data_IF_520887634480
#
_entry.id   IF_520887634480
#
_cell.length_a   1.000
_cell.length_b   1.000
_cell.length_c   1.000
_cell.angle_alpha   90.00
_cell.angle_beta   90.00
_cell.angle_gamma   90.00
#
_symmetry.space_group_name_H-M   'P 1'
#
loop_
_entity.id
_entity.type
_entity.pdbx_description
1 polymer ?
#
# COMPACT_ATOMS: atom_id res chain seq x y z
N UNK A 1 3.34 -14.26 10.69
CA UNK A 1 1.55 -14.13 10.39
C UNK A 1 1.64 -15.30 9.96
N UNK A 2 0.33 -15.90 11.09
CA UNK A 2 0.12 -17.46 10.58
C UNK A 2 -1.28 -17.16 9.43
N UNK A 3 -0.91 -18.16 8.53
CA UNK A 3 -2.22 -18.16 7.79
C UNK A 3 -3.55 -18.54 8.01
N UNK A 4 -4.97 -17.95 7.57
CA UNK A 4 -5.76 -17.87 7.58
C UNK A 4 -6.78 -19.52 7.58
N UNK A 5 -7.23 -19.80 8.58
CA UNK A 5 -8.21 -21.00 8.10
C UNK A 5 -9.47 -21.03 7.09
N UNK A 6 -10.08 -19.81 7.49
CA UNK A 6 -10.94 -18.81 6.40
C UNK A 6 -10.02 -18.47 5.13
N UNK A 7 -9.25 -18.24 4.85
CA UNK A 7 -8.23 -17.42 3.57
C UNK A 7 -8.71 -15.70 2.79
N UNK A 8 -8.68 -15.72 1.65
CA UNK A 8 -9.26 -14.99 1.12
C UNK A 8 -10.56 -15.29 0.55
N UNK A 9 -11.23 -13.96 -0.30
CA UNK A 9 -12.47 -14.55 -0.74
C UNK A 9 -12.55 -14.49 -2.20
N UNK A 10 -13.53 -15.05 -2.62
CA UNK A 10 -12.95 -15.47 -3.91
C UNK A 10 -13.13 -14.56 -5.09
N UNK A 11 -13.71 -13.37 -4.60
CA UNK A 11 -13.55 -11.62 -5.55
C UNK A 11 -12.25 -11.65 -5.64
N UNK A 12 -11.39 -11.83 -3.98
CA UNK A 12 -10.06 -11.44 -3.97
C UNK A 12 -9.54 -12.42 -4.63
N UNK A 13 -9.43 -14.07 -5.19
CA UNK A 13 -8.77 -14.82 -5.73
C UNK A 13 -8.68 -14.40 -7.33
N UNK A 14 -9.88 -13.88 -7.58
CA UNK A 14 -10.21 -13.67 -9.26
C UNK A 14 -9.18 -12.41 -9.28
N UNK A 15 -9.08 -11.48 -8.54
CA UNK A 15 -8.29 -10.32 -8.43
C UNK A 15 -7.07 -10.50 -8.70
N UNK A 16 -6.06 -11.58 -7.83
CA UNK A 16 -5.58 -11.57 -7.60
C UNK A 16 -4.48 -11.89 -9.29
N UNK A 17 -5.26 -13.03 -9.68
CA UNK A 17 -4.69 -13.75 -10.76
C UNK A 17 -4.92 -13.18 -12.43
N UNK A 18 -5.93 -12.15 -12.47
CA UNK A 18 -6.17 -11.11 -13.24
C UNK A 18 -4.80 -10.24 -12.92
N UNK A 19 -4.18 -9.57 -11.93
CA UNK A 19 -3.94 -8.49 -11.43
C UNK A 19 -1.93 -8.78 -11.86
N UNK A 20 -1.98 -10.65 -12.01
CA UNK A 20 -0.66 -11.52 -12.22
C UNK A 20 -0.54 -11.74 -13.51
N UNK A 21 -1.52 -12.09 -14.39
CA UNK A 21 -1.94 -12.72 -15.70
C UNK A 21 -1.89 -11.04 -16.82
N UNK A 22 -2.42 -9.98 -16.03
CA UNK A 22 -2.56 -9.25 -17.21
C UNK A 22 -1.30 -8.57 -17.25
N UNK A 23 -1.37 -8.20 -18.92
CA UNK A 23 -0.03 -7.91 -19.49
C UNK A 23 0.19 -6.57 -19.88
N UNK A 24 1.29 -5.78 -19.30
CA UNK A 24 1.52 -4.76 -19.00
C UNK A 24 2.92 -4.37 -20.03
N UNK A 25 3.08 -2.76 -20.97
CA UNK A 25 4.51 -2.79 -21.84
C UNK A 25 5.23 -2.92 -20.56
N UNK A 26 6.62 -3.53 -21.34
CA UNK A 26 7.44 -3.46 -19.67
C UNK A 26 9.02 -2.66 -20.43
N UNK A 27 9.54 -1.91 -19.69
CA UNK A 27 10.72 -0.72 -19.99
C UNK A 27 11.36 -2.22 -21.12
N UNK A 28 12.24 -1.25 -22.07
CA UNK A 28 13.48 -1.61 -22.68
C UNK A 28 14.92 -0.88 -22.46
N UNK A 29 15.66 -1.75 -23.05
CA UNK A 29 17.15 -1.46 -22.41
C UNK A 29 17.65 -1.55 -21.19
N UNK A 30 17.10 -2.33 -20.36
CA UNK A 30 17.32 -2.38 -19.09
C UNK A 30 18.25 -3.56 -18.50
N UNK A 31 18.45 -3.33 -17.22
CA UNK A 31 19.30 -4.14 -16.55
C UNK A 31 18.55 -5.71 -16.50
N UNK A 32 17.38 -5.89 -16.93
CA UNK A 32 16.69 -6.79 -17.15
C UNK A 32 16.48 -7.35 -18.48
N UNK A 33 16.96 -6.70 -19.56
CA UNK A 33 17.15 -7.40 -20.75
C UNK A 33 17.94 -8.55 -20.83
N UNK A 34 17.48 -9.53 -21.97
CA UNK A 34 18.18 -11.00 -21.39
C UNK A 34 19.50 -11.32 -21.70
N UNK A 35 20.11 -10.21 -22.55
CA UNK A 35 21.70 -10.56 -22.69
C UNK A 35 22.17 -9.67 -21.13
N UNK A 36 21.47 -8.60 -20.32
CA UNK A 36 22.31 -8.11 -19.77
C UNK A 36 21.97 -9.11 -18.01
N UNK A 37 20.91 -9.34 -17.68
CA UNK A 37 20.24 -9.65 -16.45
C UNK A 37 21.38 -11.07 -16.28
N UNK A 38 21.47 -11.71 -16.75
CA UNK A 38 23.00 -12.59 -15.72
C UNK A 38 24.00 -12.03 -15.13
N UNK A 39 24.49 -10.92 -15.87
CA UNK A 39 25.41 -9.95 -15.42
C UNK A 39 25.14 -9.09 -14.39
N UNK A 40 23.92 -8.76 -14.83
CA UNK A 40 22.92 -7.37 -13.42
C UNK A 40 23.19 -8.46 -12.26
N UNK A 41 22.75 -9.77 -12.31
CA UNK A 41 22.27 -10.65 -11.15
C UNK A 41 24.17 -10.69 -10.65
N UNK A 42 24.98 -11.12 -11.28
CA UNK A 42 26.41 -11.45 -10.57
C UNK A 42 27.01 -9.93 -10.14
N UNK A 43 26.82 -8.92 -10.78
CA UNK A 43 27.63 -7.77 -10.58
C UNK A 43 26.61 -7.66 -8.62
N UNK A 44 25.54 -7.73 -8.67
CA UNK A 44 24.75 -7.33 -6.98
C UNK A 44 24.76 -8.47 -6.24
N UNK A 45 25.78 -9.67 -6.52
CA UNK A 45 25.45 -10.62 -5.34
C UNK A 45 26.32 -10.82 -4.15
N UNK A 46 27.02 -9.29 -4.54
CA UNK A 46 27.84 -9.52 -3.09
C UNK A 46 27.49 -7.54 -2.40
N UNK A 47 26.12 -7.27 -2.94
CA UNK A 47 25.93 -5.70 -3.05
C UNK A 47 25.09 -5.78 -1.86
N UNK A 48 25.38 -4.31 -1.18
CA UNK A 48 24.28 -3.88 0.21
C UNK A 48 22.98 -3.45 -1.07
N UNK A 49 21.97 -3.34 0.09
CA UNK A 49 20.97 -2.90 -0.08
C UNK A 49 20.57 -1.86 -0.81
N UNK A 50 21.31 -0.93 -0.45
CA UNK A 50 21.05 0.14 -1.36
C UNK A 50 22.04 -0.18 -2.76
N UNK A 51 22.96 -0.96 -3.04
CA UNK A 51 23.20 -0.79 -4.51
C UNK A 51 21.83 -1.85 -5.29
N UNK A 52 21.09 -2.74 -4.47
CA UNK A 52 20.06 -3.62 -5.07
C UNK A 52 18.69 -2.25 -5.29
N UNK A 53 18.57 -1.50 -4.53
CA UNK A 53 17.24 -0.55 -4.78
C UNK A 53 17.90 0.24 -5.69
N UNK A 54 18.88 1.04 -6.02
CA UNK A 54 19.64 2.17 -7.33
C UNK A 54 19.08 1.25 -8.72
N UNK A 55 19.75 0.24 -8.53
CA UNK A 55 20.11 -0.46 -9.99
C UNK A 55 18.34 -1.02 -10.16
N UNK A 56 18.02 -1.99 -9.27
CA UNK A 56 17.27 -2.80 -9.51
C UNK A 56 15.38 -2.88 -9.38
N UNK A 57 15.22 -2.01 -8.28
CA UNK A 57 13.77 -1.83 -7.46
C UNK A 57 12.96 -1.30 -8.47
N UNK A 58 13.36 -0.38 -9.19
CA UNK A 58 12.33 0.26 -9.78
C UNK A 58 11.50 -0.54 -11.38
N UNK A 59 12.72 -1.56 -11.58
CA UNK A 59 12.31 -2.93 -12.49
C UNK A 59 11.56 -3.70 -11.79
N UNK A 60 11.34 -3.77 -10.72
CA UNK A 60 10.33 -4.65 -9.80
C UNK A 60 9.34 -4.25 -9.19
N UNK A 61 9.16 -2.77 -8.72
CA UNK A 61 8.54 -2.25 -8.29
C UNK A 61 8.68 -0.41 -8.54
N UNK A 62 7.77 -0.40 -9.99
CA UNK A 62 7.77 0.94 -10.55
C UNK A 62 7.00 2.42 -9.88
N UNK A 63 7.90 3.20 -10.02
CA UNK A 63 7.29 5.12 -9.07
C UNK A 63 6.00 4.98 -9.74
N UNK A 64 5.32 4.84 -8.90
CA UNK A 64 3.58 5.49 -8.56
C UNK A 64 3.66 6.92 -9.12
N UNK A 65 4.52 8.10 -8.83
CA UNK A 65 4.63 9.66 -9.43
C UNK A 65 5.18 9.61 -10.89
N UNK A 66 6.39 8.61 -10.97
CA UNK A 66 6.93 8.37 -12.46
C UNK A 66 5.67 8.18 -13.49
N UNK A 67 5.29 6.84 -12.92
CA UNK A 67 3.74 6.16 -13.87
C UNK A 67 2.57 7.28 -13.67
N UNK A 68 2.39 8.13 -12.93
CA UNK A 68 1.48 9.71 -13.04
C UNK A 68 1.88 10.37 -14.38
N UNK A 69 3.01 10.52 -14.68
CA UNK A 69 3.48 11.01 -16.43
C UNK A 69 2.79 10.36 -17.49
N UNK A 70 2.49 9.08 -17.52
CA UNK A 70 2.00 8.37 -18.34
C UNK A 70 0.75 8.26 -18.36
N UNK A 71 -0.35 8.09 -17.14
CA UNK A 71 -1.35 7.57 -16.90
C UNK A 71 -2.02 8.71 -15.75
N UNK A 72 -2.93 9.50 -16.44
CA UNK A 72 -3.22 10.65 -15.41
C UNK A 72 -3.90 10.16 -14.28
N UNK A 73 -4.98 9.42 -14.11
CA UNK A 73 -5.72 8.44 -13.34
C UNK A 73 -4.73 8.14 -12.23
N UNK A 74 -3.40 8.31 -12.50
CA UNK A 74 -2.58 7.84 -10.82
C UNK A 74 -1.62 9.14 -10.56
N UNK A 75 -2.63 10.41 -10.98
CA UNK A 75 -2.32 11.47 -10.35
C UNK A 75 -2.62 11.48 -9.04
N UNK A 76 -3.70 10.77 -8.50
CA UNK A 76 -4.07 10.86 -7.34
C UNK A 76 -2.73 9.85 -6.40
N UNK A 77 -1.82 8.92 -6.79
CA UNK A 77 -1.12 8.37 -5.93
C UNK A 77 -0.10 9.44 -5.58
N UNK A 78 0.83 8.73 -4.26
CA UNK A 78 2.35 9.40 -4.29
C UNK A 78 2.90 8.28 -3.42
N UNK A 79 4.68 8.51 -3.36
CA UNK A 79 5.46 7.42 -3.03
C UNK A 79 6.21 8.07 -1.80
N UNK A 80 6.58 7.18 -1.12
CA UNK A 80 7.33 7.50 0.26
C UNK A 80 8.81 6.23 -0.25
N UNK A 81 10.03 6.76 0.24
CA UNK A 81 11.63 6.02 -0.14
C UNK A 81 11.88 6.08 1.44
N UNK A 82 12.15 5.34 2.00
CA UNK A 82 12.61 5.07 3.29
C UNK A 82 12.25 5.62 4.31
N UNK A 83 10.58 6.37 4.00
CA UNK A 83 10.34 6.71 4.64
C UNK A 83 9.28 6.63 6.29
N UNK A 84 10.02 7.07 7.67
CA UNK A 84 9.34 6.49 8.77
C UNK A 84 8.01 7.01 8.92
N UNK A 85 7.01 5.78 9.02
CA UNK A 85 5.78 5.97 9.13
C UNK A 85 5.28 6.49 10.78
N UNK A 86 5.90 8.31 10.60
CA UNK A 86 5.47 8.80 12.24
C UNK A 86 4.70 9.47 12.56
N UNK A 87 3.22 9.80 11.69
CA UNK A 87 2.10 9.55 11.34
C UNK A 87 1.05 8.40 12.19
N UNK A 88 1.82 7.05 11.54
CA UNK A 88 0.55 5.95 12.00
C UNK A 88 0.66 5.87 13.29
N UNK A 89 -0.46 5.39 13.96
CA UNK A 89 -1.22 4.53 15.56
C UNK A 89 0.02 3.39 15.02
N UNK A 90 0.77 2.93 15.92
CA UNK A 90 1.94 1.71 15.97
C UNK A 90 0.48 0.55 16.57
N UNK A 91 1.14 -0.42 15.80
CA UNK A 91 0.82 -1.84 16.38
C UNK A 91 1.48 -2.48 17.22
N UNK A 92 2.74 -1.87 17.25
CA UNK A 92 3.67 -2.36 18.10
C UNK A 92 5.22 -0.97 18.36
N UNK A 93 6.28 -1.26 19.35
CA UNK A 93 6.66 -0.25 19.54
C UNK A 93 7.52 0.26 18.84
N UNK A 94 8.11 -0.30 17.20
CA UNK A 94 8.68 -0.01 16.62
C UNK A 94 7.60 0.84 15.38
N UNK A 95 8.02 2.13 15.15
CA UNK A 95 7.20 2.59 13.67
C UNK A 95 7.75 2.09 11.98
N UNK A 96 6.91 1.42 11.21
CA UNK A 96 7.29 1.15 10.10
C UNK A 96 8.30 1.56 9.09
N UNK A 97 8.78 1.63 8.76
CA UNK A 97 9.88 2.27 7.58
C UNK A 97 10.35 1.51 6.36
N UNK A 98 9.35 1.76 5.44
CA UNK A 98 9.21 0.63 4.15
C UNK A 98 10.57 1.40 3.28
N UNK A 99 11.37 0.15 2.08
CA UNK A 99 12.25 0.88 1.45
C UNK A 99 11.39 1.99 0.16
N UNK A 100 10.03 1.08 0.13
CA UNK A 100 9.30 1.88 -0.67
C UNK A 100 8.00 1.83 -0.50
N UNK A 101 7.09 2.91 -0.33
CA UNK A 101 5.03 2.57 -0.27
C UNK A 101 4.92 3.42 -1.30
N UNK A 102 3.46 3.11 -1.06
CA UNK A 102 2.78 4.20 -1.97
C UNK A 102 1.25 3.83 -1.33
N UNK A 103 0.80 5.09 -1.46
CA UNK A 103 -0.85 5.71 -1.22
C UNK A 103 -1.24 6.32 -1.63
N UNK A 104 -2.48 6.96 -1.23
CA UNK A 104 -2.95 8.52 -1.72
C UNK A 104 -2.44 9.83 -1.70
N UNK A 105 -2.10 10.81 -2.12
CA UNK A 105 -1.98 12.16 -2.12
C UNK A 105 -3.16 12.83 -0.72
N UNK A 106 -2.93 14.08 -0.43
CA UNK A 106 -3.66 14.80 0.34
C UNK A 106 -5.09 15.54 -0.42
N UNK A 107 -4.93 15.62 -1.94
CA UNK A 107 -5.52 16.17 -2.75
C UNK A 107 -6.74 15.06 -4.06
N UNK A 108 -6.04 13.87 -3.36
CA UNK A 108 -6.45 12.60 -3.88
C UNK A 108 -8.22 12.64 -3.25
N UNK A 109 -8.80 13.18 -2.54
CA UNK A 109 -10.07 13.71 -1.74
C UNK A 109 -10.50 14.83 -1.98
N UNK A 110 -11.79 14.89 -2.26
CA UNK A 110 -12.28 15.91 -1.88
C UNK A 110 -12.46 16.51 -0.77
N UNK A 111 -12.82 18.04 -0.90
CA UNK A 111 -12.60 18.90 0.22
C UNK A 111 -13.62 18.30 1.61
N UNK A 112 -15.00 17.79 1.26
CA UNK A 112 -15.71 17.12 1.87
C UNK A 112 -15.55 16.12 2.57
N UNK A 113 -14.45 15.13 1.67
CA UNK A 113 -14.08 13.71 1.50
C UNK A 113 -13.07 13.73 2.83
N UNK A 114 -12.23 14.73 2.90
CA UNK A 114 -11.08 15.51 3.96
C UNK A 114 -11.50 15.62 4.99
N UNK A 115 -12.61 16.89 5.27
CA UNK A 115 -13.40 16.67 6.45
C UNK A 115 -13.77 15.85 7.11
N UNK A 116 -14.58 14.81 6.83
CA UNK A 116 -14.82 13.49 7.22
C UNK A 116 -13.92 12.86 7.41
N UNK A 117 -12.72 12.73 7.12
CA UNK A 117 -11.61 11.71 7.68
C UNK A 117 -11.13 12.03 8.90
N UNK A 118 -11.04 13.33 9.18
CA UNK A 118 -10.40 14.03 10.53
C UNK A 118 -10.68 13.21 11.42
N UNK A 119 -12.05 12.59 12.34
CA UNK A 119 -11.26 11.95 13.41
C UNK A 119 -10.94 10.28 13.11
N UNK A 120 -10.63 9.91 12.09
CA UNK A 120 -9.29 9.24 11.36
C UNK A 120 -8.01 9.15 11.68
N UNK A 121 -8.29 10.87 11.48
CA UNK A 121 -7.09 11.33 11.32
C UNK A 121 -6.21 11.93 12.36
N UNK A 122 -7.21 12.42 13.00
CA UNK A 122 -6.25 13.41 14.59
C UNK A 122 -5.56 14.44 13.89
N UNK A 123 -5.71 15.61 14.89
CA UNK A 123 -4.91 16.61 15.15
C UNK A 123 -3.17 16.46 14.91
N UNK A 124 -2.59 16.79 13.41
CA UNK A 124 -1.00 16.16 13.57
C UNK A 124 -0.58 17.24 13.81
N UNK A 125 -0.80 18.53 14.48
CA UNK A 125 -0.19 19.64 14.93
C UNK A 125 0.29 19.64 16.22
N UNK A 126 -0.66 18.95 16.85
CA UNK A 126 -0.40 18.65 18.38
C UNK A 126 -0.20 16.98 18.87
N UNK A 127 0.60 16.60 17.66
CA UNK A 127 1.37 15.08 17.41
C UNK A 127 0.15 13.65 17.83
N UNK A 128 -0.87 13.85 17.42
CA UNK A 128 -1.84 12.73 17.50
C UNK A 128 -1.49 11.76 16.20
N UNK A 129 -1.65 10.42 16.95
CA UNK A 129 -1.10 9.04 16.06
C UNK A 129 -2.43 9.03 14.82
N UNK A 130 -2.59 8.49 13.57
CA UNK A 130 -3.12 8.49 12.85
C UNK A 130 -3.57 7.40 12.17
N UNK A 131 -5.08 6.63 12.10
CA UNK A 131 -5.51 5.49 11.21
C UNK A 131 -4.95 5.55 10.13
N UNK A 132 -5.43 6.57 9.42
CA UNK A 132 -4.96 7.05 7.98
C UNK A 132 -3.70 7.47 7.26
N UNK A 133 -2.92 8.03 8.11
CA UNK A 133 -1.43 8.70 7.65
C UNK A 133 -0.46 7.97 8.31
N UNK A 134 0.42 7.74 7.19
CA UNK A 134 1.88 6.72 7.21
C UNK A 134 2.64 8.05 7.66
N UNK A 135 2.57 9.36 6.65
CA UNK A 135 3.78 10.25 6.65
C UNK A 135 2.77 11.50 6.37
N UNK A 136 3.04 12.61 6.86
CA UNK A 136 2.25 14.11 6.30
C UNK A 136 1.89 14.04 5.18
N UNK A 137 2.16 13.23 3.92
CA UNK A 137 1.86 13.01 2.62
C UNK A 137 1.07 11.58 2.06
N UNK A 138 1.77 10.98 3.00
CA UNK A 138 1.15 9.39 2.72
C UNK A 138 0.09 9.31 3.18
N UNK A 139 -1.47 8.76 2.56
CA UNK A 139 -2.92 9.25 3.47
C UNK A 139 -3.01 7.49 3.07
N UNK A 140 -4.00 6.40 3.53
CA UNK A 140 -4.55 4.97 3.31
C UNK A 140 -3.18 4.20 2.39
N UNK A 141 -1.99 4.29 2.81
CA UNK A 141 -1.09 3.30 2.23
C UNK A 141 -1.62 1.86 1.74
N UNK A 142 -1.33 1.86 0.67
CA UNK A 142 -1.93 0.04 0.20
C UNK A 142 -0.62 -0.89 -0.56
N UNK A 143 0.10 -0.21 -0.78
CA UNK A 143 1.87 -1.15 -1.61
C UNK A 143 2.70 -0.46 -0.46
N UNK A 144 3.56 -1.71 -0.26
CA UNK A 144 4.91 -1.30 0.41
C UNK A 144 5.63 -2.22 -0.14
N UNK A 145 7.09 -2.31 0.07
CA UNK A 145 8.31 -2.69 -0.58
C UNK A 145 9.33 -2.87 0.60
N UNK A 146 10.12 -3.88 1.23
CA UNK A 146 11.31 -4.21 1.48
C UNK A 146 12.44 -4.53 0.66
N UNK A 147 13.38 -4.21 0.77
CA UNK A 147 14.41 -4.70 0.02
C UNK A 147 15.78 -5.45 0.88
N UNK A 148 16.23 -6.13 0.62
CA UNK A 148 17.70 -7.41 1.15
C UNK A 148 18.57 -6.97 0.51
N UNK A 149 19.54 -6.53 1.15
CA UNK A 149 21.01 -6.52 0.55
C UNK A 149 21.33 -8.02 -0.18
N UNK A 150 22.67 -8.81 -1.21
CA UNK A 150 22.12 -9.93 -1.59
C UNK A 150 22.89 -11.02 -0.63
N UNK A 151 21.92 -11.78 -0.92
CA UNK A 151 21.76 -13.18 -0.03
C UNK A 151 20.74 -13.01 1.43
N UNK A 152 20.15 -11.55 1.71
CA UNK A 152 19.52 -11.14 3.04
C UNK A 152 18.77 -11.68 3.11
N UNK A 153 18.02 -12.42 4.04
CA UNK A 153 16.88 -12.88 4.63
C UNK A 153 15.12 -12.39 3.90
N UNK A 154 14.82 -12.65 2.84
CA UNK A 154 13.21 -11.73 2.49
C UNK A 154 12.07 -12.35 3.79
N UNK A 155 12.48 -13.62 4.48
CA UNK A 155 11.78 -13.46 5.18
C UNK A 155 11.50 -12.69 6.55
N UNK A 156 13.06 -11.84 6.69
CA UNK A 156 12.89 -11.21 7.42
C UNK A 156 12.02 -9.22 6.92
N UNK A 157 11.88 -8.93 5.93
CA UNK A 157 11.89 -8.11 4.81
C UNK A 157 10.41 -8.60 4.99
N UNK A 158 9.47 -10.38 5.00
CA UNK A 158 8.51 -10.31 4.58
C UNK A 158 8.35 -9.92 5.82
N UNK A 159 8.31 -9.98 7.70
CA UNK A 159 7.90 -9.06 8.54
C UNK A 159 7.82 -7.80 8.89
N UNK A 160 8.47 -7.12 8.07
CA UNK A 160 7.99 -5.84 8.10
C UNK A 160 7.01 -5.17 7.30
N UNK A 161 7.53 -5.89 6.06
CA UNK A 161 6.44 -5.35 5.40
C UNK A 161 4.90 -6.20 5.64
N UNK A 162 5.05 -7.19 6.69
CA UNK A 162 3.72 -7.48 7.51
C UNK A 162 2.95 -6.50 8.42
N UNK A 163 4.04 -5.97 9.02
CA UNK A 163 3.69 -5.29 9.99
C UNK A 163 3.28 -3.23 9.16
N UNK A 164 3.56 -2.89 8.11
CA UNK A 164 3.19 -1.90 7.36
C UNK A 164 2.16 -2.20 6.95
N UNK A 165 1.63 -3.53 6.11
CA UNK A 165 0.73 -3.53 5.52
C UNK A 165 -0.51 -3.91 6.54
N UNK A 166 -0.21 -4.04 7.84
CA UNK A 166 -1.43 -4.61 8.76
C UNK A 166 -2.29 -3.18 9.18
N UNK A 167 -1.12 -2.37 9.16
CA UNK A 167 -1.33 -0.63 9.45
C UNK A 167 -2.12 -0.21 8.31
N UNK A 168 -2.24 -0.68 7.19
CA UNK A 168 -3.04 -0.22 5.99
C UNK A 168 -4.09 -0.94 6.19
N UNK A 169 -4.26 -2.29 5.91
CA UNK A 169 -5.20 -2.98 6.37
C UNK A 169 -6.29 -1.92 7.33
N UNK A 170 -6.03 -2.60 8.62
CA UNK A 170 -6.24 -1.65 9.92
C UNK A 170 -7.54 -0.55 9.34
N UNK A 171 -6.51 0.49 8.55
CA UNK A 171 -7.32 1.90 8.31
C UNK A 171 -8.50 1.37 7.28
N UNK A 172 -8.48 0.59 7.02
CA UNK A 172 -9.80 0.52 6.25
C UNK A 172 -10.48 -0.71 6.62
N UNK A 173 -10.34 -1.47 7.04
CA UNK A 173 -11.18 -2.08 7.73
C UNK A 173 -12.04 -1.50 8.86
N UNK A 174 -11.46 -0.67 9.56
CA UNK A 174 -11.87 0.23 10.83
C UNK A 174 -12.92 1.06 10.06
N UNK A 175 -12.19 1.60 8.82
CA UNK A 175 -13.79 2.67 8.57
C UNK A 175 -14.79 1.69 8.30
N UNK A 176 -14.58 0.63 7.26
CA UNK A 176 -16.21 0.34 6.92
C UNK A 176 -16.54 -0.76 7.93
N UNK A 177 -16.00 -1.12 9.08
CA UNK A 177 -16.65 -1.64 10.28
C UNK A 177 -17.67 -0.35 10.42
N UNK A 178 -16.82 0.69 10.94
CA UNK A 178 -17.55 1.77 11.45
C UNK A 178 -19.05 2.18 10.72
N UNK A 179 -18.74 2.62 9.48
CA UNK A 179 -20.20 2.40 8.66
C UNK A 179 -21.26 1.35 8.45
N UNK A 180 -20.98 0.01 8.93
CA UNK A 180 -21.49 -1.05 8.67
C UNK A 180 -21.65 -1.51 7.19
N UNK A 181 -20.65 -1.37 6.90
CA UNK A 181 -20.22 -2.09 5.66
C UNK A 181 -18.89 -2.84 5.80
N UNK A 182 -18.62 -3.58 6.92
CA UNK A 182 -17.53 -4.57 6.82
C UNK A 182 -17.68 -6.08 6.30
N UNK A 183 -18.63 -6.01 5.67
CA UNK A 183 -18.87 -7.32 4.76
C UNK A 183 -18.26 -7.20 3.06
N UNK A 184 -18.38 -5.83 2.70
CA UNK A 184 -17.21 -5.53 1.41
C UNK A 184 -15.95 -5.46 1.79
N UNK A 185 -15.29 -6.05 2.72
CA UNK A 185 -13.76 -6.02 2.90
C UNK A 185 -13.41 -7.01 3.52
N UNK A 186 -14.26 -7.63 4.36
CA UNK A 186 -13.83 -9.53 5.09
C UNK A 186 -13.76 -9.93 3.87
N UNK A 187 -12.39 -10.60 4.18
CA UNK A 187 -11.64 -11.28 3.32
C UNK A 187 -11.17 -10.80 2.00
N UNK A 188 -11.11 -9.58 1.84
CA UNK A 188 -10.77 -8.86 0.38
C UNK A 188 -9.59 -8.47 0.86
N UNK A 189 -8.37 -8.64 -0.52
CA UNK A 189 -7.12 -7.79 -0.13
C UNK A 189 -7.49 -6.50 -0.54
N UNK A 190 -6.63 -5.89 0.89
CA UNK A 190 -6.66 -4.35 0.86
C UNK A 190 -5.78 -3.92 0.84
N UNK A 191 -4.60 -4.28 0.78
CA UNK A 191 -3.29 -3.90 0.57
C UNK A 191 -2.30 -4.98 0.14
N UNK A 192 -0.69 -4.75 -0.62
CA UNK A 192 0.07 -5.82 -1.20
C UNK A 192 2.09 -5.27 -0.70
N UNK A 193 1.96 -6.63 -0.29
CA UNK A 193 3.72 -6.03 -0.08
C UNK A 193 4.24 -6.83 -1.58
N UNK A 194 5.78 -6.37 -1.66
CA UNK A 194 6.52 -7.00 -2.65
C UNK A 194 7.68 -6.96 -1.73
N UNK A 195 8.85 -7.82 -1.24
CA UNK A 195 9.98 -7.93 -1.11
C UNK A 195 11.09 -8.73 -2.09
N UNK A 196 11.93 -8.39 -1.77
CA UNK A 196 13.59 -8.68 -2.82
C UNK A 196 14.46 -8.59 -2.67
N UNK A 197 15.21 -9.28 -2.83
CA UNK A 197 16.74 -9.21 -3.12
C UNK A 197 17.41 -8.74 -4.37
N UNK A 198 18.97 -9.73 -4.74
CA UNK A 198 19.30 -9.45 -5.37
C UNK A 198 19.00 -10.19 -6.72
N UNK A 199 18.17 -11.43 -6.60
CA UNK A 199 18.07 -12.62 -7.47
C UNK A 199 16.32 -13.29 -7.36
N UNK A 200 15.92 -12.77 -5.89
CA UNK A 200 14.33 -13.00 -6.00
C UNK A 200 13.03 -12.22 -5.39
N UNK A 201 12.31 -12.35 -5.73
CA UNK A 201 10.75 -11.39 -5.39
C UNK A 201 10.11 -12.47 -5.02
N UNK A 202 9.19 -11.63 -4.00
CA UNK A 202 8.21 -12.15 -3.28
C UNK A 202 6.78 -11.04 -2.98
N UNK A 203 5.83 -11.82 -3.73
CA UNK A 203 4.26 -10.68 -3.65
C UNK A 203 3.19 -11.43 -2.85
N UNK A 204 2.93 -10.50 -1.37
CA UNK A 204 1.46 -10.86 -0.56
C UNK A 204 0.63 -9.71 -0.87
N UNK A 205 -0.63 -10.33 -0.68
CA UNK A 205 -1.87 -9.93 -0.13
C UNK A 205 -2.34 -9.64 0.92
N UNK A 206 -2.65 -8.72 1.71
CA UNK A 206 -2.94 -8.49 2.61
C UNK A 206 -4.42 -8.13 3.34
N UNK A 207 -5.27 -8.86 3.84
CA UNK A 207 -6.85 -9.07 4.43
C UNK A 207 -6.85 -9.17 5.40
N UNK A 208 -7.91 -8.78 5.67
CA UNK A 208 -8.78 -8.83 7.43
C UNK A 208 -9.74 -9.42 7.60
N UNK A 209 -9.88 -10.78 8.55
CA UNK A 209 -11.09 -11.47 8.93
C UNK A 209 -11.48 -10.54 9.78
N UNK A 210 -12.70 -10.07 9.54
CA UNK A 210 -13.69 -9.47 10.69
C UNK A 210 -15.01 -10.40 11.15
N UNK A 211 -15.06 -10.88 11.98
CA UNK A 211 -15.89 -11.56 13.08
C UNK A 211 -16.63 -11.03 14.18
N UNK A 212 -17.50 -10.89 14.82
CA UNK A 212 -18.46 -10.38 15.42
C UNK A 212 -17.73 -8.85 16.52
N UNK A 213 -17.07 -8.21 14.65
CA UNK A 213 -16.51 -6.51 15.18
C UNK A 213 -15.27 -7.02 15.99
N UNK A 214 -14.72 -8.05 16.14
CA UNK A 214 -13.12 -8.16 15.91
C UNK A 214 -12.73 -8.51 14.40
N UNK A 215 -11.32 -7.76 14.63
CA UNK A 215 -10.60 -7.49 13.29
C UNK A 215 -9.35 -8.50 13.41
N UNK A 216 -9.29 -9.13 12.94
CA UNK A 216 -7.69 -10.25 13.11
C UNK A 216 -7.11 -9.80 11.11
N UNK A 217 -6.15 -9.87 11.08
CA UNK A 217 -4.84 -9.11 9.80
C UNK A 217 -4.11 -10.77 9.50
N UNK A 218 -4.32 -10.89 7.83
CA UNK A 218 -4.00 -11.59 7.74
C UNK A 218 -3.21 -11.53 6.06
N UNK A 219 -2.46 -12.56 5.50
CA UNK A 219 -1.19 -12.49 4.27
C UNK A 219 -1.55 -13.13 3.39
N UNK A 220 -1.47 -13.43 2.29
CA UNK A 220 -1.96 -14.17 1.50
C UNK A 220 -0.54 -14.23 0.30
N UNK A 221 -0.11 -15.50 0.30
CA UNK A 221 1.46 -15.97 -0.98
C UNK A 221 0.41 -15.72 -2.42
N UNK A 222 0.97 -14.41 -3.34
CA UNK A 222 0.51 -14.13 -4.35
C UNK A 222 1.36 -14.92 -5.33
N UNK A 223 2.95 -14.51 -5.29
CA UNK A 223 3.82 -15.04 -5.89
C UNK A 223 4.86 -14.93 -4.98
N UNK A 224 5.77 -15.84 -5.60
CA UNK A 224 7.61 -16.00 -5.32
C UNK A 224 8.61 -16.78 -6.22
N UNK A 225 9.26 -16.00 -6.61
CA UNK A 225 10.04 -16.25 -8.01
C UNK A 225 11.38 -15.74 -8.29
N UNK A 226 12.24 -16.10 -8.99
CA UNK A 226 13.64 -15.34 -9.39
C UNK A 226 13.38 -15.23 -10.58
N UNK A 227 13.95 -13.77 -11.10
CA UNK A 227 13.64 -12.55 -12.22
C UNK A 227 14.80 -13.18 -12.95
N UNK A 228 15.97 -14.15 -12.74
CA UNK A 228 16.50 -14.72 -13.70
C UNK A 228 16.05 -15.38 -14.65
N UNK A 229 14.62 -16.13 -14.50
CA UNK A 229 13.64 -17.03 -14.94
C UNK A 229 12.99 -16.04 -16.00
N UNK A 230 13.36 -16.17 -16.95
CA UNK A 230 12.55 -15.14 -18.43
C UNK A 230 10.90 -15.23 -18.22
N UNK A 231 10.04 -16.56 -17.54
CA UNK A 231 9.23 -16.30 -17.26
C UNK A 231 8.25 -15.39 -16.12
N UNK A 232 9.64 -15.61 -14.77
CA UNK A 232 9.12 -14.56 -13.96
C UNK A 232 9.50 -13.23 -13.80
N UNK A 233 10.41 -12.79 -14.87
CA UNK A 233 11.33 -11.43 -14.56
C UNK A 233 10.54 -10.04 -14.41
N UNK A 234 9.37 -10.26 -15.06
CA UNK A 234 8.92 -8.77 -15.64
C UNK A 234 7.66 -9.44 -14.30
N UNK A 235 6.90 -10.29 -13.74
CA UNK A 235 5.75 -10.90 -13.04
C UNK A 235 5.47 -9.42 -11.94
N UNK A 236 6.61 -9.07 -11.13
CA UNK A 236 6.64 -7.68 -10.31
C UNK A 236 6.21 -6.70 -10.80
N UNK A 237 6.81 -6.42 -11.53
CA UNK A 237 6.54 -5.14 -12.17
C UNK A 237 5.44 -5.15 -13.26
N UNK A 238 4.88 -5.61 -13.37
CA UNK A 238 3.54 -5.83 -14.40
C UNK A 238 2.53 -5.74 -13.36
N UNK A 239 2.54 -7.13 -12.08
CA UNK A 239 2.13 -7.18 -11.05
C UNK A 239 1.32 -5.74 -10.72
N UNK A 240 2.52 -4.90 -10.28
CA UNK A 240 2.64 -3.20 -9.88
C UNK A 240 1.88 -2.63 -10.43
N UNK A 241 2.10 -2.39 -11.83
CA UNK A 241 1.42 -1.39 -12.85
C UNK A 241 -0.40 -1.95 -12.69
N UNK A 242 -0.48 -3.34 -13.35
CA UNK A 242 -1.41 -3.32 -12.74
C UNK A 242 -2.42 -3.37 -11.46
N UNK A 243 -1.70 -3.30 -10.07
CA UNK A 243 -2.30 -3.12 -9.24
C UNK A 243 -2.65 -0.92 -9.48
N UNK A 244 -1.61 -0.75 -9.77
CA UNK A 244 -2.32 0.73 -10.15
C UNK A 244 -2.97 1.16 -11.20
N UNK A 245 -3.19 0.36 -12.06
CA UNK A 245 -4.22 0.88 -13.55
C UNK A 245 -5.41 0.07 -12.96
N UNK A 246 -5.18 -0.96 -12.71
CA UNK A 246 -6.86 -1.65 -11.92
C UNK A 246 -7.66 -1.71 -11.28
N UNK A 247 -6.46 -1.90 -10.29
CA UNK A 247 -7.10 -2.28 -8.60
C UNK A 247 -7.33 -0.66 -8.49
N UNK A 248 -6.19 -0.10 -8.20
CA UNK A 248 -6.56 1.48 -7.45
C UNK A 248 -8.01 2.09 -7.73
N UNK A 249 -8.38 2.49 -9.07
CA UNK A 249 -9.43 2.91 -9.82
C UNK A 249 -10.58 2.50 -8.95
N UNK A 250 -10.36 1.03 -8.18
CA UNK A 250 -11.74 0.75 -8.05
C UNK A 250 -11.82 0.63 -6.33
N UNK A 251 -10.50 0.80 -5.78
CA UNK A 251 -10.15 0.70 -4.54
C UNK A 251 -10.49 1.79 -4.14
N UNK A 252 -9.97 3.08 -4.84
CA UNK A 252 -10.22 4.60 -4.77
C UNK A 252 -11.66 5.30 -4.52
N UNK A 253 -12.54 4.78 -5.87
CA UNK A 253 -13.99 4.57 -5.57
C UNK A 253 -14.76 3.99 -4.26
N UNK A 254 -14.35 2.89 -3.82
CA UNK A 254 -14.58 2.25 -2.76
C UNK A 254 -14.13 3.25 -1.49
N UNK A 255 -13.55 3.60 -1.37
CA UNK A 255 -12.76 4.27 -0.24
C UNK A 255 -13.92 5.73 -0.13
N UNK A 256 -14.09 6.71 -1.46
CA UNK A 256 -14.63 7.88 -1.61
C UNK A 256 -16.60 7.25 -1.30
N UNK A 257 -16.67 6.46 -1.67
CA UNK A 257 -17.80 5.77 -1.58
C UNK A 257 -18.20 5.79 0.13
N UNK A 258 -17.20 5.08 1.16
CA UNK A 258 -17.15 4.68 2.09
C UNK A 258 -17.27 5.60 3.11
N UNK A 259 -16.20 7.12 3.22
CA UNK A 259 -16.11 8.43 3.53
C UNK A 259 -17.31 8.89 3.01
N UNK A 260 -17.61 9.02 2.35
CA UNK A 260 -19.17 9.96 2.20
C UNK A 260 -20.41 9.22 2.83
N UNK A 261 -19.76 8.39 3.58
CA UNK A 261 -21.15 8.19 4.29
C UNK A 261 -20.71 8.33 6.05
N UNK A 262 -19.26 8.92 6.17
CA UNK A 262 -19.38 9.01 7.82
C UNK A 262 -20.04 10.27 8.13
N UNK A 263 -20.21 10.70 9.16
CA UNK A 263 -20.62 11.39 10.02
C UNK A 263 -20.04 13.23 9.29
N UNK A 264 -20.58 14.01 9.18
CA UNK A 264 -20.39 15.19 9.04
C UNK A 264 -19.82 15.92 10.37
N UNK A 265 -18.35 16.05 10.97
CA UNK A 265 -17.87 16.53 11.88
C UNK A 265 -18.23 18.16 11.78
N UNK A 266 -19.00 18.91 12.52
CA UNK A 266 -19.46 20.61 12.62
C UNK A 266 -17.72 21.07 12.48
N UNK A 267 -17.56 21.90 11.85
CA UNK A 267 -16.48 23.10 11.51
C UNK A 267 -16.64 23.86 12.83
N UNK A 268 -15.60 23.66 13.32
CA UNK A 268 -15.31 24.52 14.57
C UNK A 268 -15.70 26.18 14.81
N UNK A 269 -15.48 26.47 12.94
CA UNK A 269 -15.75 27.39 12.72
C UNK A 269 -17.05 27.95 12.69
N UNK A 270 -18.11 27.22 12.74
CA UNK A 270 -19.52 27.58 13.03
C UNK A 270 -19.74 27.66 14.65
N UNK A 271 -19.04 27.59 15.21
CA UNK A 271 -19.89 27.97 17.07
C UNK A 271 -19.39 29.35 17.48
N UNK A 272 -18.61 30.00 16.46
CA UNK A 272 -18.23 31.55 16.80
C UNK A 272 -19.23 32.36 16.00
N UNK A 273 -20.13 31.74 15.05
CA UNK A 273 -21.39 32.77 14.89
C UNK A 273 -22.49 33.26 15.67
N UNK A 274 -22.67 31.79 16.78
CA UNK A 274 -24.22 31.48 17.58
C UNK A 274 -23.57 32.29 18.82
N UNK A 275 -22.54 32.95 19.17
CA UNK A 275 -22.51 33.66 20.30
C UNK A 275 -22.27 34.84 20.20
N UNK A 276 -22.43 35.76 19.38
CA UNK A 276 -22.98 37.06 18.94
C UNK A 276 -24.22 37.36 18.38
N UNK A 277 -25.14 36.54 18.57
CA UNK A 277 -26.68 37.37 18.63
C UNK A 277 -27.80 37.06 19.84
N UNK A 278 -26.68 37.14 21.08
CA UNK A 278 -27.40 36.69 22.55
C UNK A 278 -26.94 38.07 22.92
N UNK A 279 -26.12 38.96 22.51
CA UNK A 279 -25.84 40.20 23.20
C UNK A 279 -26.48 41.22 22.77
N UNK A 280 -27.38 41.37 22.15
CA UNK A 280 -28.36 43.22 22.10
C UNK A 280 -29.68 43.24 22.83
#
# INVERSE_FOLDING_TARGET
MRPSTLGISEGSHNLVASLLNDQQPVPQNTLFDDDCIARTCANLSNRNEAKVIQDISRLLVPSAEAAAFKHESLGILTETVSARWTFSQPLTQTQPAPDYAVGFRHDAFTRQQSTRMRPFIGNIFVGDESLFLATAYLRVPFLTCEVKGAGGDLQVADRQNAHSATLAVRAIAELFLNIGRADEVNREILAFSISHNDSSVQIYGHYPVIADGDISYFRHPIHAGFFKNKTHRWTSYRFTMNVYTYWVPMHWGRLCSAIDQLAEVPSEDDSSSAAESEAL
#
